data_IF_470721365992
#
_entry.id   IF_470721365992
#
_cell.length_a   1.000
_cell.length_b   1.000
_cell.length_c   1.000
_cell.angle_alpha   90.00
_cell.angle_beta   90.00
_cell.angle_gamma   90.00
#
_symmetry.space_group_name_H-M   'P 1'
#
loop_
_entity.id
_entity.type
_entity.pdbx_description
1 polymer ?
#
# COMPACT_ATOMS: atom_id res chain seq x y z
N UNK A 1 16.66 17.73 15.32
CA UNK A 1 14.62 17.23 16.25
C UNK A 1 14.24 16.02 14.92
N UNK A 2 13.98 15.44 16.07
CA UNK A 2 13.41 14.14 15.31
C UNK A 2 11.96 14.06 14.48
N UNK A 3 11.82 13.81 13.83
CA UNK A 3 10.34 13.31 13.11
C UNK A 3 10.06 12.56 13.79
N UNK A 4 8.89 11.96 14.76
CA UNK A 4 8.63 10.92 15.21
C UNK A 4 7.81 10.66 13.54
N UNK A 5 8.31 9.41 12.73
CA UNK A 5 7.09 8.49 11.48
C UNK A 5 5.92 7.86 12.25
N UNK A 6 4.90 8.15 11.81
CA UNK A 6 3.88 7.08 12.22
C UNK A 6 3.37 6.08 11.17
N UNK A 7 3.48 5.54 11.37
CA UNK A 7 2.97 4.01 10.20
C UNK A 7 1.74 4.05 9.77
N UNK A 8 1.14 4.12 8.88
CA UNK A 8 -0.24 3.89 8.25
C UNK A 8 0.15 2.50 7.21
N UNK A 9 -1.40 1.28 7.60
CA UNK A 9 -1.24 0.95 6.42
C UNK A 9 -2.63 1.52 5.10
N UNK A 10 -2.33 1.19 3.93
CA UNK A 10 -3.02 1.35 3.00
C UNK A 10 -3.38 0.38 2.90
N UNK A 11 -4.84 -0.15 2.54
CA UNK A 11 -5.40 -1.78 1.79
C UNK A 11 -6.08 -0.95 0.45
N UNK A 12 -5.22 -1.51 -0.53
CA UNK A 12 -5.87 -1.35 -1.98
C UNK A 12 -6.88 -2.24 -2.05
N UNK A 13 -8.04 -2.50 -2.85
CA UNK A 13 -8.31 -3.45 -3.52
C UNK A 13 -8.10 -3.05 -5.06
N UNK A 14 -7.58 -4.11 -6.10
CA UNK A 14 -7.40 -3.87 -7.28
C UNK A 14 -7.30 -5.10 -8.11
N UNK A 15 -7.90 -4.77 -9.36
CA UNK A 15 -7.49 -6.09 -10.38
C UNK A 15 -6.68 -6.90 -10.52
N UNK A 16 -6.61 -7.93 -9.92
CA UNK A 16 -5.44 -9.48 -10.77
C UNK A 16 -5.61 -9.22 -11.67
N UNK A 17 -3.96 -8.84 -12.26
CA UNK A 17 -3.61 -8.81 -13.83
C UNK A 17 -2.07 -8.48 -13.25
N UNK A 18 -1.40 -8.86 -14.46
CA UNK A 18 0.14 -8.56 -14.60
C UNK A 18 0.36 -7.36 -14.90
N UNK A 19 1.58 -6.86 -14.02
CA UNK A 19 1.61 -4.92 -13.89
C UNK A 19 1.13 -4.41 -13.08
N UNK A 20 0.08 -4.72 -12.21
CA UNK A 20 -1.07 -3.37 -11.64
C UNK A 20 0.53 -3.45 -10.15
N UNK A 21 1.36 -4.45 -9.45
CA UNK A 21 2.08 -3.93 -8.91
C UNK A 21 3.08 -3.42 -9.23
N UNK A 22 3.69 -3.12 -10.36
CA UNK A 22 4.59 -2.43 -11.13
C UNK A 22 4.05 -1.34 -11.22
N UNK A 23 2.51 -0.73 -11.49
CA UNK A 23 1.98 0.47 -11.95
C UNK A 23 2.13 1.17 -10.81
N UNK A 24 1.83 0.29 -9.18
CA UNK A 24 1.67 0.98 -7.69
C UNK A 24 2.79 1.45 -7.30
N UNK A 25 3.94 0.34 -7.24
CA UNK A 25 5.28 0.82 -6.88
C UNK A 25 5.26 1.98 -7.77
N UNK A 26 5.51 2.16 -8.90
CA UNK A 26 6.45 2.81 -10.20
C UNK A 26 5.63 4.38 -9.76
N UNK A 27 4.10 4.73 -9.17
CA UNK A 27 3.31 5.28 -9.15
C UNK A 27 4.05 6.61 -7.58
N UNK A 28 4.70 5.12 -6.34
CA UNK A 28 5.26 5.90 -5.79
C UNK A 28 6.72 6.10 -5.57
N UNK A 29 7.45 5.62 -6.55
CA UNK A 29 9.18 6.09 -6.79
C UNK A 29 9.08 7.12 -7.43
N UNK A 30 8.00 7.17 -8.55
CA UNK A 30 8.31 8.33 -9.04
C UNK A 30 8.14 9.90 -8.20
N UNK A 31 7.17 9.79 -7.41
CA UNK A 31 7.38 11.12 -6.52
C UNK A 31 8.05 10.41 -4.88
N UNK A 32 8.99 9.71 -4.81
CA UNK A 32 10.08 9.58 -4.23
C UNK A 32 9.49 9.37 -2.80
N UNK A 33 8.02 8.49 -2.87
CA UNK A 33 7.76 8.06 -1.56
C UNK A 33 7.79 6.91 -1.19
N UNK A 34 8.70 6.67 -0.06
CA UNK A 34 8.61 5.29 0.13
C UNK A 34 7.61 4.42 0.79
N UNK A 35 7.63 3.21 0.42
CA UNK A 35 7.10 1.94 1.06
C UNK A 35 7.82 1.25 1.58
N UNK A 36 7.73 0.59 3.16
CA UNK A 36 8.14 -0.16 3.92
C UNK A 36 8.05 -1.26 3.90
N UNK A 37 6.69 -1.47 3.49
CA UNK A 37 6.29 -3.00 3.75
C UNK A 37 5.39 -3.11 2.40
N UNK A 38 5.17 -4.26 1.44
CA UNK A 38 4.08 -4.91 0.93
C UNK A 38 3.54 -6.14 1.59
N UNK A 39 2.52 -6.10 0.89
CA UNK A 39 1.75 -7.70 0.79
C UNK A 39 0.93 -7.75 -0.11
N UNK A 40 0.74 -8.40 -0.84
CA UNK A 40 -0.37 -8.78 -2.10
C UNK A 40 -0.99 -9.90 -2.13
N UNK A 41 -2.36 -9.92 -2.28
CA UNK A 41 -2.64 -11.64 -1.84
C UNK A 41 -3.68 -11.34 -2.92
N UNK A 42 -4.71 -12.65 -3.50
CA UNK A 42 -5.31 -12.49 -4.39
C UNK A 42 -6.54 -12.94 -3.76
N UNK A 43 -7.45 -12.20 -4.25
CA UNK A 43 -9.12 -12.79 -2.85
C UNK A 43 -9.30 -14.08 -3.71
N UNK A 44 -10.03 -14.67 -2.73
CA UNK A 44 -11.24 -15.87 -2.96
C UNK A 44 -11.89 -15.86 -4.29
N UNK A 45 -12.46 -16.60 -5.20
CA UNK A 45 -13.35 -16.29 -6.05
C UNK A 45 -13.48 -14.98 -6.77
N UNK A 46 -12.17 -14.42 -6.91
CA UNK A 46 -12.96 -12.90 -7.27
C UNK A 46 -11.39 -12.91 -8.36
N UNK A 47 -11.65 -12.14 -9.37
CA UNK A 47 -10.83 -11.57 -9.97
C UNK A 47 -9.77 -9.99 -9.53
N UNK A 48 -9.93 -9.71 -8.35
CA UNK A 48 -9.09 -9.18 -8.00
C UNK A 48 -7.96 -9.10 -6.34
N UNK A 49 -7.31 -8.36 -6.24
CA UNK A 49 -6.44 -8.85 -5.49
C UNK A 49 -6.46 -7.69 -3.96
N UNK A 50 -5.86 -7.64 -2.88
CA UNK A 50 -5.82 -7.70 -2.31
C UNK A 50 -4.07 -6.90 -1.65
N UNK A 51 -3.96 -5.67 -1.30
CA UNK A 51 -2.51 -4.79 -1.01
C UNK A 51 -2.56 -4.44 -0.16
N UNK A 52 -1.70 -4.44 0.51
CA UNK A 52 -1.21 -3.44 2.00
C UNK A 52 -0.35 -3.03 1.55
N UNK A 53 0.00 -1.38 1.84
CA UNK A 53 0.77 -0.69 1.57
C UNK A 53 1.45 0.01 3.09
N UNK A 54 2.66 -0.67 3.53
CA UNK A 54 2.84 -0.08 4.48
C UNK A 54 3.66 1.22 4.59
N UNK A 55 3.09 2.41 5.05
CA UNK A 55 3.55 3.58 4.41
C UNK A 55 3.72 4.38 5.39
N UNK A 56 4.29 5.69 5.68
CA UNK A 56 4.75 6.78 6.99
C UNK A 56 3.35 7.82 6.61
N UNK A 57 2.28 8.43 7.36
CA UNK A 57 1.98 9.56 7.55
C UNK A 57 3.11 10.60 7.37
N UNK A 58 3.02 11.34 6.16
CA UNK A 58 3.45 12.55 5.92
C UNK A 58 2.55 13.90 5.62
N UNK A 59 2.84 14.85 4.89
CA UNK A 59 2.57 15.96 3.81
C UNK A 59 1.89 15.90 2.76
N UNK A 60 2.25 14.35 2.20
CA UNK A 60 2.11 14.00 1.57
C UNK A 60 1.35 13.07 0.84
N UNK A 61 0.98 11.94 1.55
CA UNK A 61 -0.04 10.97 1.94
C UNK A 61 -0.99 10.94 1.34
N UNK A 62 -2.04 12.15 1.75
CA UNK A 62 -3.57 12.53 0.67
C UNK A 62 -2.95 12.30 -0.79
N UNK A 63 -2.20 13.30 -1.05
CA UNK A 63 -1.97 13.23 -2.57
C UNK A 63 -1.52 12.05 -3.13
N UNK A 64 -0.89 11.42 -2.56
CA UNK A 64 -0.24 10.06 -2.80
C UNK A 64 -1.58 9.25 -3.16
N UNK A 65 -2.64 9.22 -2.29
CA UNK A 65 -3.75 8.19 -2.43
C UNK A 65 -4.87 8.60 -3.06
N UNK A 66 -4.50 10.01 -3.60
CA UNK A 66 -5.53 10.64 -4.54
C UNK A 66 -5.36 10.31 -5.83
N UNK A 67 -3.63 10.26 -5.68
CA UNK A 67 -3.02 9.26 -7.50
C UNK A 67 -3.67 8.01 -7.38
N UNK A 68 -3.15 7.41 -6.88
CA UNK A 68 -3.64 6.08 -6.49
C UNK A 68 -4.66 5.40 -6.62
N UNK A 69 -5.85 6.12 -5.91
CA UNK A 69 -7.24 6.19 -6.54
C UNK A 69 -7.45 6.25 -8.58
N UNK A 70 -6.51 7.07 -8.61
CA UNK A 70 -7.04 7.97 -9.92
C UNK A 70 -6.55 6.07 -10.97
N UNK A 71 -5.66 5.41 -10.67
CA UNK A 71 -5.29 4.25 -11.36
C UNK A 71 -6.43 3.49 -11.43
N UNK A 72 -6.46 2.68 -13.01
CA UNK A 72 -7.64 2.38 -13.36
C UNK A 72 -7.77 1.13 -12.96
N UNK A 73 -6.60 0.18 -12.69
CA UNK A 73 -7.13 -0.79 -12.23
C UNK A 73 -7.39 -0.88 -10.26
N UNK A 74 -7.29 0.16 -9.80
CA UNK A 74 -7.57 0.43 -8.27
C UNK A 74 -8.76 0.06 -8.21
N UNK A 75 -9.63 -0.26 -7.14
CA UNK A 75 -11.06 -0.46 -6.92
C UNK A 75 -11.65 0.65 -5.74
N UNK A 76 -10.41 0.10 -4.62
CA UNK A 76 -10.74 1.16 -3.48
C UNK A 76 -9.37 1.05 -2.66
N UNK A 77 -9.13 2.28 -2.16
CA UNK A 77 -7.92 2.54 -1.09
C UNK A 77 -9.01 2.45 0.30
N UNK A 78 -7.92 2.13 1.28
CA UNK A 78 -8.87 2.69 2.66
C UNK A 78 -7.16 2.44 3.33
N UNK A 79 -7.15 3.54 4.46
CA UNK A 79 -6.46 3.95 5.66
C UNK A 79 -6.93 2.41 6.32
N UNK A 80 -5.61 2.18 7.28
CA UNK A 80 -5.66 1.45 8.32
C UNK A 80 -4.58 1.37 9.69
N UNK A 81 -4.91 1.45 10.82
CA UNK A 81 -4.07 1.83 11.56
C UNK A 81 -3.70 0.03 12.42
N UNK A 82 -4.22 -0.71 11.47
CA UNK A 82 -3.70 -2.09 12.06
C UNK A 82 -2.66 -2.53 10.90
N UNK A 83 -1.76 -3.09 11.87
CA UNK A 83 -0.21 -3.45 11.41
C UNK A 83 0.06 -4.79 12.00
N UNK A 84 -1.10 -5.06 12.39
CA UNK A 84 -0.39 -6.33 12.96
C UNK A 84 -0.32 -7.99 11.94
N UNK A 85 -0.88 -7.42 10.67
CA UNK A 85 -0.20 -8.36 9.71
C UNK A 85 1.20 -7.82 9.10
N UNK A 86 1.90 -7.06 9.37
CA UNK A 86 3.25 -6.42 9.23
C UNK A 86 3.91 -7.14 10.44
N UNK A 87 3.51 -6.34 11.62
CA UNK A 87 4.22 -7.00 12.87
C UNK A 87 4.43 -8.31 13.08
N UNK A 88 4.02 -9.53 11.91
CA UNK A 88 3.44 -10.85 11.89
C UNK A 88 5.06 -11.25 11.32
N UNK A 89 4.83 -10.28 9.81
CA UNK A 89 5.82 -10.95 9.53
C UNK A 89 7.10 -10.89 9.36
N UNK A 90 7.32 -9.24 10.02
CA UNK A 90 8.82 -9.34 10.64
C UNK A 90 9.02 -10.20 11.93
N UNK A 91 7.82 -10.61 12.57
CA UNK A 91 8.12 -11.40 13.65
C UNK A 91 9.14 -12.51 13.46
N UNK A 92 8.63 -13.48 12.11
CA UNK A 92 8.72 -14.70 10.88
C UNK A 92 10.03 -14.41 10.48
N UNK A 93 10.63 -13.04 10.07
CA UNK A 93 12.00 -12.59 9.82
C UNK A 93 12.98 -12.66 10.72
N UNK A 94 12.65 -12.09 11.77
CA UNK A 94 13.90 -11.98 13.22
C UNK A 94 13.75 -12.86 14.09
#
# INVERSE_FOLDING_TARGET
MSQQSQPIALELIVRNHPGVMTHICGLFARRAFNVDGILCLPMKNSDKSRIWLLVQKDDRLMQMVSQVEKLEDVKEVRFSDDLRVFEQMESYLN
#
